data_IF_813126916943
#
_entry.id   IF_813126916943
#
_cell.length_a   1.000
_cell.length_b   1.000
_cell.length_c   1.000
_cell.angle_alpha   90.00
_cell.angle_beta   90.00
_cell.angle_gamma   90.00
#
_symmetry.space_group_name_H-M   'P 1'
#
loop_
_entity.id
_entity.type
_entity.pdbx_description
1 polymer ?
#
# COMPACT_ATOMS: atom_id res chain seq x y z
N UNK A 1 -16.03 -56.51 -15.12
CA UNK A 1 -16.79 -55.09 -14.63
C UNK A 1 -15.13 -54.74 -13.69
N UNK A 2 -13.98 -53.33 -13.93
CA UNK A 2 -13.25 -53.06 -13.21
C UNK A 2 -13.55 -52.03 -12.89
N UNK A 3 -13.51 -51.95 -11.71
CA UNK A 3 -13.64 -50.41 -11.03
C UNK A 3 -12.55 -49.92 -10.81
N UNK A 4 -12.14 -48.45 -10.92
CA UNK A 4 -11.27 -47.25 -10.48
C UNK A 4 -10.90 -47.54 -9.09
N UNK A 5 -9.32 -47.14 -9.09
CA UNK A 5 -8.78 -46.87 -7.69
C UNK A 5 -9.32 -45.34 -6.93
N UNK A 6 -9.88 -45.42 -6.48
CA UNK A 6 -9.78 -44.20 -5.42
C UNK A 6 -8.80 -43.89 -5.47
N UNK A 7 -8.56 -42.17 -5.90
CA UNK A 7 -7.90 -41.26 -5.96
C UNK A 7 -8.04 -40.81 -4.18
N UNK A 8 -7.30 -41.44 -3.20
CA UNK A 8 -7.09 -40.58 -1.50
C UNK A 8 -6.01 -39.48 -2.02
N UNK A 9 -6.67 -38.74 -1.90
CA UNK A 9 -5.23 -36.85 -1.80
C UNK A 9 -5.22 -37.43 -0.49
N UNK A 10 -4.01 -37.16 -0.25
CA UNK A 10 -3.70 -36.94 1.23
C UNK A 10 -4.22 -35.63 2.25
N UNK A 11 -3.94 -35.65 2.86
CA UNK A 11 -4.40 -34.32 3.92
C UNK A 11 -3.39 -33.50 3.85
N UNK A 12 -3.19 -31.98 3.08
CA UNK A 12 -2.19 -31.26 3.17
C UNK A 12 -1.87 -30.59 4.96
N UNK A 13 -0.61 -31.30 5.18
CA UNK A 13 -0.05 -30.57 6.29
C UNK A 13 -0.14 -29.26 6.38
N UNK A 14 -1.04 -28.36 6.49
CA UNK A 14 -0.75 -27.09 6.97
C UNK A 14 0.13 -26.43 8.01
N UNK A 15 0.95 -27.37 8.73
CA UNK A 15 1.91 -27.25 9.75
C UNK A 15 3.26 -26.69 9.38
N UNK A 16 3.04 -26.76 7.96
CA UNK A 16 4.35 -26.41 7.10
C UNK A 16 4.20 -24.84 6.16
N UNK A 17 3.18 -24.29 6.38
CA UNK A 17 3.06 -22.98 5.45
C UNK A 17 4.07 -21.97 6.70
N UNK A 18 5.45 -22.12 6.49
CA UNK A 18 6.33 -21.33 6.90
C UNK A 18 6.20 -20.00 6.56
N UNK A 19 5.48 -18.97 7.38
CA UNK A 19 5.06 -17.81 7.54
C UNK A 19 6.15 -17.34 6.35
N UNK A 20 5.32 -16.83 4.95
CA UNK A 20 7.04 -15.98 4.16
C UNK A 20 7.06 -14.92 5.28
N UNK A 21 8.32 -14.48 5.54
CA UNK A 21 8.59 -13.09 6.51
C UNK A 21 7.54 -12.19 6.12
N UNK A 22 6.47 -12.07 6.47
CA UNK A 22 5.92 -10.75 6.54
C UNK A 22 7.06 -9.49 6.24
N UNK A 23 7.20 -8.85 5.12
CA UNK A 23 8.33 -7.71 5.08
C UNK A 23 8.05 -6.52 6.36
N UNK A 24 8.21 -6.71 7.45
CA UNK A 24 8.18 -5.51 8.51
C UNK A 24 9.57 -4.63 7.13
N UNK A 25 10.11 -4.17 6.44
CA UNK A 25 10.90 -3.47 5.76
C UNK A 25 9.90 -1.96 5.91
N UNK A 26 9.84 -1.75 6.63
CA UNK A 26 9.90 0.14 7.03
C UNK A 26 8.84 0.45 7.95
N UNK A 27 9.77 1.08 8.99
CA UNK A 27 9.24 1.80 10.05
C UNK A 27 9.22 2.67 9.09
N UNK A 28 7.46 3.43 9.62
CA UNK A 28 7.37 4.64 8.53
C UNK A 28 8.16 5.87 9.25
N UNK A 29 8.78 6.25 8.58
CA UNK A 29 10.16 7.10 8.93
C UNK A 29 9.51 8.27 9.34
N UNK A 30 8.58 8.91 9.76
CA UNK A 30 7.44 9.93 10.33
C UNK A 30 6.61 9.24 11.75
N UNK A 31 7.02 8.32 12.03
CA UNK A 31 6.41 7.85 13.17
C UNK A 31 6.59 8.88 14.79
N UNK A 32 5.71 9.18 15.01
CA UNK A 32 5.56 10.65 16.04
C UNK A 32 5.60 11.98 15.30
N UNK A 33 5.19 12.10 14.00
CA UNK A 33 4.84 13.49 13.57
C UNK A 33 3.25 13.08 13.12
N UNK A 34 2.73 14.63 12.99
CA UNK A 34 1.60 14.80 13.21
C UNK A 34 0.54 14.12 11.44
N UNK A 35 -0.35 13.49 11.85
CA UNK A 35 -0.72 12.46 10.42
C UNK A 35 -0.64 13.27 8.96
N UNK A 36 -0.85 14.50 9.30
CA UNK A 36 -1.09 15.32 7.84
C UNK A 36 0.13 15.91 7.67
N UNK A 37 1.40 15.85 8.15
CA UNK A 37 2.59 16.07 7.62
C UNK A 37 3.06 15.02 7.31
N UNK A 38 2.90 13.20 7.36
CA UNK A 38 3.07 12.42 7.22
C UNK A 38 2.97 12.03 5.67
N UNK A 39 1.13 12.68 5.20
CA UNK A 39 0.41 12.70 4.20
C UNK A 39 1.42 13.63 3.20
N UNK A 40 1.20 14.80 3.87
CA UNK A 40 2.26 15.84 2.74
C UNK A 40 3.59 15.26 2.66
N UNK A 41 4.64 14.54 3.33
CA UNK A 41 5.85 14.45 2.94
C UNK A 41 5.95 12.94 1.85
N UNK A 42 4.46 12.14 2.02
CA UNK A 42 4.31 11.30 0.85
C UNK A 42 3.98 11.82 -0.29
N UNK A 43 2.74 12.70 -0.26
CA UNK A 43 2.42 13.12 -1.85
C UNK A 43 3.92 13.57 -2.47
N UNK A 44 4.96 14.47 -1.58
CA UNK A 44 5.86 15.14 -2.43
C UNK A 44 6.64 14.09 -3.43
N UNK A 45 6.84 13.12 -2.26
CA UNK A 45 7.55 12.25 -2.73
C UNK A 45 7.21 11.56 -4.52
N UNK A 46 5.57 11.02 -3.84
CA UNK A 46 5.52 10.63 -4.92
C UNK A 46 4.98 11.73 -6.45
N UNK A 47 5.07 12.88 -6.13
CA UNK A 47 5.24 14.01 -6.94
C UNK A 47 6.65 13.70 -7.90
N UNK A 48 7.35 13.74 -6.95
CA UNK A 48 9.16 13.64 -7.24
C UNK A 48 9.04 12.62 -8.07
N UNK A 49 8.98 11.44 -7.85
CA UNK A 49 8.77 9.95 -8.47
C UNK A 49 8.20 10.35 -10.10
N UNK A 50 6.91 10.47 -9.66
CA UNK A 50 6.22 11.15 -10.86
C UNK A 50 6.51 11.52 -12.29
N UNK A 51 7.30 13.17 -11.79
CA UNK A 51 8.59 13.81 -12.69
C UNK A 51 9.53 12.82 -13.20
N UNK A 52 10.06 11.99 -12.26
CA UNK A 52 11.28 11.31 -12.61
C UNK A 52 10.70 9.92 -13.98
N UNK A 53 9.81 9.58 -13.58
CA UNK A 53 9.25 8.25 -14.50
C UNK A 53 9.43 8.68 -16.10
N UNK A 54 9.75 7.83 -16.50
CA UNK A 54 10.01 7.96 -18.65
C UNK A 54 8.59 7.96 -18.66
N UNK A 55 8.28 8.54 -19.96
CA UNK A 55 6.44 8.31 -20.35
C UNK A 55 5.80 6.85 -20.83
N UNK A 56 6.49 6.36 -20.73
CA UNK A 56 6.37 4.80 -21.33
C UNK A 56 5.87 3.84 -20.17
N UNK A 57 6.51 4.24 -18.94
CA UNK A 57 5.90 3.38 -17.71
C UNK A 57 4.36 4.02 -17.09
N UNK A 58 3.24 3.37 -18.58
CA UNK A 58 2.05 4.00 -17.83
C UNK A 58 1.47 3.44 -16.87
N UNK A 59 1.31 2.13 -16.34
CA UNK A 59 1.31 1.00 -15.52
C UNK A 59 1.13 2.02 -13.79
N UNK A 60 2.78 2.23 -13.94
CA UNK A 60 3.20 3.16 -12.18
C UNK A 60 2.67 4.57 -12.27
N UNK A 61 2.99 5.24 -13.46
CA UNK A 61 2.57 6.41 -13.53
C UNK A 61 0.84 6.68 -13.29
N UNK A 62 -0.43 5.70 -13.54
CA UNK A 62 -1.54 5.63 -13.15
C UNK A 62 -1.47 5.18 -11.79
N UNK A 63 -1.04 4.60 -11.56
CA UNK A 63 -1.56 3.96 -9.68
C UNK A 63 -0.96 5.27 -9.26
N UNK A 64 0.45 6.11 -9.43
CA UNK A 64 0.90 7.07 -8.30
C UNK A 64 -0.30 8.12 -8.60
N UNK A 65 -0.44 8.66 -9.79
CA UNK A 65 -1.60 9.45 -10.22
C UNK A 65 -3.04 9.25 -9.35
N UNK A 66 -3.35 8.06 -9.38
CA UNK A 66 -4.38 7.68 -8.53
C UNK A 66 -4.36 7.84 -7.46
N UNK A 67 -2.82 7.14 -6.48
CA UNK A 67 -2.56 7.28 -5.32
C UNK A 67 -2.78 9.31 -4.70
N UNK A 68 -1.91 10.44 -5.45
CA UNK A 68 -2.30 11.47 -5.17
C UNK A 68 -3.74 12.15 -5.28
N UNK A 69 -4.61 11.13 -6.34
CA UNK A 69 -6.15 12.05 -6.41
C UNK A 69 -6.94 11.57 -5.24
N UNK A 70 -6.76 10.51 -4.57
CA UNK A 70 -6.92 9.73 -3.39
C UNK A 70 -6.81 10.57 -2.32
N UNK A 71 -5.08 11.48 -2.23
CA UNK A 71 -4.99 12.19 -1.08
C UNK A 71 -5.63 13.30 -1.15
N UNK A 72 -5.53 13.79 -2.34
CA UNK A 72 -6.65 14.97 -2.78
C UNK A 72 -7.73 15.21 -2.06
N UNK A 73 -8.83 14.04 -1.82
CA UNK A 73 -9.99 13.67 -1.68
C UNK A 73 -9.96 13.76 0.26
N UNK A 74 -8.78 13.15 0.73
CA UNK A 74 -8.49 12.75 2.11
C UNK A 74 -8.07 14.40 3.27
N UNK A 75 -7.40 15.15 2.06
CA UNK A 75 -6.96 16.66 2.31
C UNK A 75 -7.85 17.90 2.28
N UNK A 76 -8.85 17.31 1.33
CA UNK A 76 -10.02 18.31 1.17
C UNK A 76 -10.94 19.80 2.20
N UNK A 77 -10.82 19.28 3.67
CA UNK A 77 -11.38 19.22 4.93
C UNK A 77 -10.58 20.14 5.64
N UNK A 78 -11.50 20.73 6.76
CA UNK A 78 -10.17 21.20 7.74
C UNK A 78 -9.20 19.86 8.64
N UNK A 79 -8.11 20.65 8.60
CA UNK A 79 -6.54 19.60 8.55
C UNK A 79 -6.70 20.05 9.95
N UNK A 80 -7.01 21.09 10.57
CA UNK A 80 -6.40 21.35 12.11
C UNK A 80 -7.41 20.36 13.12
N UNK A 81 -8.89 20.33 12.35
CA UNK A 81 -9.69 18.99 13.47
C UNK A 81 -9.76 18.09 12.61
N UNK A 82 -9.17 17.04 12.40
CA UNK A 82 -9.54 16.00 11.40
C UNK A 82 -10.08 15.09 12.39
N UNK A 83 -11.57 14.54 12.12
CA UNK A 83 -12.01 13.47 12.39
C UNK A 83 -11.23 12.05 12.48
N UNK A 84 -11.66 11.48 13.66
CA UNK A 84 -10.89 9.75 14.01
C UNK A 84 -10.79 9.25 13.01
N UNK A 85 -12.41 9.10 12.29
CA UNK A 85 -12.28 8.48 11.15
C UNK A 85 -11.61 8.57 9.97
N UNK A 86 -11.25 9.72 9.57
CA UNK A 86 -10.69 10.40 8.65
C UNK A 86 -8.58 10.03 9.04
N UNK A 87 -8.91 9.95 10.35
CA UNK A 87 -6.83 9.68 10.35
C UNK A 87 -7.08 8.42 10.06
N UNK A 88 -7.88 7.49 10.35
CA UNK A 88 -7.75 6.00 10.47
C UNK A 88 -7.83 5.70 8.43
N UNK A 89 -8.38 6.61 7.77
CA UNK A 89 -8.72 6.43 6.69
C UNK A 89 -6.91 6.85 5.86
N UNK A 90 -6.50 7.98 6.14
CA UNK A 90 -5.23 8.71 6.35
C UNK A 90 -3.87 7.59 6.15
N UNK A 91 -4.25 6.97 7.92
CA UNK A 91 -3.36 5.87 8.24
C UNK A 91 -3.17 4.73 7.15
N UNK A 92 -4.30 4.26 6.41
CA UNK A 92 -4.17 2.85 5.38
C UNK A 92 -3.94 3.82 4.15
N UNK A 93 -3.88 4.69 3.98
CA UNK A 93 -3.33 5.25 2.69
C UNK A 93 -2.11 5.55 2.34
N UNK A 94 -1.65 5.70 3.55
CA UNK A 94 -0.03 5.44 4.02
C UNK A 94 0.66 4.28 3.53
N UNK A 95 -0.05 3.31 4.40
CA UNK A 95 -0.10 1.61 4.39
C UNK A 95 0.21 1.54 3.09
N UNK A 96 -1.17 1.72 2.49
CA UNK A 96 -1.82 1.19 1.12
C UNK A 96 -0.84 1.79 -0.24
N UNK A 97 0.10 3.16 0.09
CA UNK A 97 1.20 3.44 -0.96
C UNK A 97 2.14 3.37 -0.70
N UNK A 98 2.49 2.97 0.47
CA UNK A 98 4.18 2.55 0.84
C UNK A 98 5.09 2.06 -0.26
N UNK A 99 4.53 0.94 -1.45
CA UNK A 99 5.20 0.26 -2.15
C UNK A 99 5.33 1.07 -3.51
N UNK A 100 4.82 2.31 -3.61
CA UNK A 100 4.52 3.19 -4.81
C UNK A 100 5.90 3.49 -5.31
N UNK A 101 6.67 3.42 -6.04
CA UNK A 101 8.11 4.11 -6.15
C UNK A 101 9.01 3.17 -5.98
N UNK A 102 9.14 1.74 -4.77
CA UNK A 102 9.84 0.70 -4.52
C UNK A 102 10.31 0.31 -5.93
N UNK A 103 9.67 0.26 -7.20
CA UNK A 103 10.51 -0.09 -8.61
C UNK A 103 11.04 0.72 -9.34
N UNK A 104 10.72 2.38 -9.18
CA UNK A 104 11.37 3.30 -10.31
C UNK A 104 12.58 3.55 -10.44
#
# INVERSE_FOLDING_TARGET
MKTPPSSETPPVDVSQIEEAPRNINSVDAGAGQPMVARLMARKAELETILAGLAEDDRGTRSDIEGALAHLVLLTCGNLEDVPKLVIVDMSRWLERTRHLGERA
#
